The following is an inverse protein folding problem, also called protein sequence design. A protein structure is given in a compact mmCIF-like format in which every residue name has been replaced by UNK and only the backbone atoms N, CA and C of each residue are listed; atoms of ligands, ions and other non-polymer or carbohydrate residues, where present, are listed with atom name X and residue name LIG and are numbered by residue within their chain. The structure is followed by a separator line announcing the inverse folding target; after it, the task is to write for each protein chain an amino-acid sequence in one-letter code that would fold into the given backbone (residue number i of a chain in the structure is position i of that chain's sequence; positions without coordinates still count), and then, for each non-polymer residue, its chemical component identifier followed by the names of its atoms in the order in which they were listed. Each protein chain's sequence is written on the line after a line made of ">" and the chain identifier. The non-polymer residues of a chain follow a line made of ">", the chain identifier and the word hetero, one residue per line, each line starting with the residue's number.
data_IF_962094340931
#
_entry.id   IF_962094340931
#
_cell.length_a   1.000
_cell.length_b   1.000
_cell.length_c   1.000
_cell.angle_alpha   90.00
_cell.angle_beta   90.00
_cell.angle_gamma   90.00
#
_symmetry.space_group_name_H-M   'P 1'
#
loop_
_entity.id
_entity.type
_entity.pdbx_description
1 polymer ?
#
# COMPACT_ATOMS: atom_id res chain seq x y z
N UNK A 1 -18.81 -7.32 27.38
CA UNK A 1 -17.83 -5.93 27.11
C UNK A 1 -17.54 -6.33 25.23
N UNK A 2 -18.29 -5.42 24.20
CA UNK A 2 -18.33 -5.31 22.74
C UNK A 2 -16.66 -4.69 22.39
N UNK A 3 -15.82 -5.72 22.23
CA UNK A 3 -14.26 -4.99 21.27
C UNK A 3 -14.89 -4.52 19.93
N UNK A 4 -14.52 -2.60 19.84
CA UNK A 4 -15.38 -2.82 18.67
C UNK A 4 -13.97 -2.31 17.33
N UNK A 5 -13.02 -3.27 17.91
CA UNK A 5 -11.84 -3.68 17.31
C UNK A 5 -12.47 -5.07 16.65
N UNK A 6 -12.94 -5.87 16.93
CA UNK A 6 -13.14 -6.84 16.58
C UNK A 6 -14.37 -6.99 15.23
N UNK A 7 -14.35 -6.14 14.99
CA UNK A 7 -15.95 -5.85 13.89
C UNK A 7 -15.18 -4.65 12.41
N UNK A 8 -13.50 -3.97 13.26
CA UNK A 8 -13.01 -3.45 12.21
C UNK A 8 -11.81 -3.93 11.72
N UNK A 9 -12.16 -3.47 10.21
CA UNK A 9 -10.81 -4.01 8.90
C UNK A 9 -9.66 -3.82 9.52
N UNK A 10 -9.05 -4.74 9.77
CA UNK A 10 -7.48 -4.47 10.09
C UNK A 10 -6.40 -5.31 8.91
N UNK A 11 -5.78 -4.80 8.32
CA UNK A 11 -5.02 -5.48 6.95
C UNK A 11 -3.89 -5.08 6.20
N UNK A 12 -3.78 -5.74 5.70
CA UNK A 12 -3.36 -4.90 4.01
C UNK A 12 -4.05 -4.64 2.98
N UNK A 13 -3.72 -3.80 2.18
CA UNK A 13 -4.38 -3.46 1.02
C UNK A 13 -3.55 -2.59 0.01
N UNK A 14 -4.17 -2.61 -1.38
CA UNK A 14 -3.41 -2.51 -2.43
C UNK A 14 -4.46 -2.40 -3.37
N UNK A 15 -3.81 -1.10 -4.19
CA UNK A 15 -4.72 -0.91 -5.54
C UNK A 15 -3.90 -0.82 -6.78
N UNK A 16 -4.37 -1.76 -7.26
CA UNK A 16 -4.10 -1.79 -9.06
C UNK A 16 -5.25 -1.03 -9.62
N UNK A 17 -4.32 -0.59 -10.90
CA UNK A 17 -5.37 -0.07 -12.06
C UNK A 17 -6.44 -1.13 -12.99
N UNK A 18 -5.98 -2.64 -12.97
CA UNK A 18 -6.37 -3.69 -12.97
C UNK A 18 -7.64 -4.08 -12.63
N UNK A 19 -6.86 -4.33 -11.24
CA UNK A 19 -8.00 -5.65 -10.36
C UNK A 19 -8.30 -4.57 -9.01
N UNK A 20 -7.95 -3.08 -9.40
CA UNK A 20 -9.04 -2.13 -8.58
C UNK A 20 -8.25 -2.69 -6.94
N UNK A 21 -9.48 -2.18 -6.14
CA UNK A 21 -8.82 -2.56 -4.60
C UNK A 21 -8.96 -3.72 -3.93
N UNK A 22 -7.89 -4.25 -3.49
CA UNK A 22 -7.57 -5.17 -2.80
C UNK A 22 -7.52 -5.12 -1.12
N UNK A 23 -7.64 -6.81 -0.49
CA UNK A 23 -8.09 -5.99 1.12
C UNK A 23 -7.83 -7.45 1.78
N UNK A 24 -6.30 -8.33 2.23
CA UNK A 24 -6.66 -9.26 2.85
C UNK A 24 -6.57 -8.75 4.08
N UNK A 25 -6.93 -9.34 5.25
CA UNK A 25 -7.15 -9.06 6.86
C UNK A 25 -5.88 -9.84 6.96
N UNK A 26 -4.76 -9.25 8.24
CA UNK A 26 -3.81 -9.99 8.65
C UNK A 26 -4.02 -11.68 9.05
N UNK A 27 -5.41 -11.58 9.50
CA UNK A 27 -5.70 -12.86 10.67
C UNK A 27 -5.83 -14.19 8.88
N UNK A 28 -5.77 -13.52 7.78
CA UNK A 28 -5.87 -14.40 6.32
C UNK A 28 -5.04 -14.02 5.68
N UNK A 29 -3.66 -13.61 5.94
CA UNK A 29 -2.89 -12.60 5.21
C UNK A 29 -1.91 -13.21 3.71
N UNK A 30 -1.72 -14.45 4.51
CA UNK A 30 -0.98 -15.28 3.11
C UNK A 30 -2.11 -16.46 2.60
N UNK A 31 -2.63 -16.68 3.00
CA UNK A 31 -3.83 -17.32 2.70
C UNK A 31 -4.49 -17.86 1.30
N UNK A 32 -4.15 -16.56 0.73
CA UNK A 32 -4.73 -16.44 -0.72
C UNK A 32 -3.23 -16.87 -1.39
N UNK A 33 -2.10 -17.18 -0.79
CA UNK A 33 -1.03 -17.07 -1.55
C UNK A 33 0.30 -15.24 -1.03
N UNK A 34 0.97 -15.62 -1.57
CA UNK A 34 2.19 -14.14 -1.64
C UNK A 34 1.65 -13.31 -3.04
N UNK A 35 1.91 -12.32 -2.62
CA UNK A 35 1.58 -11.19 -3.95
C UNK A 35 3.48 -10.90 -4.05
N UNK A 36 3.50 -10.97 -5.58
CA UNK A 36 4.56 -10.84 -6.48
C UNK A 36 4.23 -9.91 -7.47
N UNK A 37 3.53 -9.03 -8.01
CA UNK A 37 2.77 -8.42 -8.98
C UNK A 37 3.18 -6.97 -9.19
N UNK A 38 3.65 -7.00 -10.63
CA UNK A 38 4.51 -5.44 -10.89
C UNK A 38 2.87 -4.41 -11.02
N UNK A 39 2.87 -3.17 -10.38
CA UNK A 39 1.81 -1.90 -10.81
C UNK A 39 2.55 -0.85 -10.87
N UNK A 40 1.59 -0.72 -12.02
CA UNK A 40 2.05 0.96 -11.79
C UNK A 40 1.02 1.76 -11.46
N UNK A 41 1.46 2.73 -10.93
CA UNK A 41 0.71 3.95 -10.35
C UNK A 41 0.49 3.84 -9.59
N UNK A 42 0.12 2.28 -8.71
CA UNK A 42 -0.89 2.37 -7.50
C UNK A 42 -0.75 2.50 -6.16
N UNK A 43 -0.95 2.12 -5.27
CA UNK A 43 -0.22 2.03 -3.89
C UNK A 43 -0.64 0.99 -2.83
N UNK A 44 0.22 1.14 -1.79
CA UNK A 44 0.27 0.12 -1.10
C UNK A 44 0.00 0.50 0.53
N UNK A 45 -1.14 -0.12 1.17
CA UNK A 45 -1.26 0.31 2.89
C UNK A 45 -1.57 -0.92 3.60
N UNK A 46 -1.31 -0.28 5.07
CA UNK A 46 -1.73 -0.88 6.33
C UNK A 46 -2.87 -0.52 7.43
N UNK A 47 -4.01 -1.11 6.93
CA UNK A 47 -4.98 -0.45 7.68
C UNK A 47 -5.69 -0.69 8.90
N UNK A 48 -5.89 -0.07 9.63
CA UNK A 48 -6.76 -0.51 11.27
C UNK A 48 -7.87 0.76 11.13
N UNK A 49 -8.28 0.62 12.38
CA UNK A 49 -9.85 1.00 13.09
C UNK A 49 -10.01 2.17 12.26
N UNK A 50 -9.52 3.63 12.71
CA UNK A 50 -9.12 4.46 12.00
C UNK A 50 -8.06 5.35 11.73
N UNK A 51 -6.68 4.30 11.05
CA UNK A 51 -5.81 4.89 10.56
C UNK A 51 -5.38 4.21 9.73
N UNK A 52 -4.27 4.74 8.79
CA UNK A 52 -4.08 3.94 8.06
C UNK A 52 -2.10 4.90 7.62
N UNK A 53 -1.22 3.46 7.01
CA UNK A 53 -0.09 3.80 6.37
C UNK A 53 -0.36 3.86 4.98
N UNK A 54 0.24 4.36 4.38
CA UNK A 54 0.34 3.97 2.75
C UNK A 54 1.65 4.49 2.11
N UNK A 55 2.38 3.63 1.52
CA UNK A 55 3.76 3.61 0.05
C UNK A 55 2.80 3.96 -1.05
N UNK A 56 3.04 5.24 -1.76
CA UNK A 56 2.18 5.76 -2.46
C UNK A 56 4.07 6.54 -3.85
N UNK A 57 4.37 5.56 -5.14
CA UNK A 57 4.86 5.33 -5.57
C UNK A 57 4.55 6.47 -6.83
N UNK A 58 5.94 6.90 -7.93
CA UNK A 58 5.49 8.04 -8.55
C UNK A 58 4.34 7.13 -9.35
N UNK A 59 3.16 8.26 -9.99
CA UNK A 59 1.95 7.75 -10.78
C UNK A 59 2.15 6.65 -12.13
N UNK A 60 3.86 6.67 -12.69
CA UNK A 60 4.26 6.28 -13.84
C UNK A 60 4.90 5.08 -13.53
N UNK A 61 5.72 4.98 -12.68
CA UNK A 61 6.49 3.74 -11.96
C UNK A 61 5.99 2.41 -11.45
N UNK A 62 6.26 1.66 -12.66
CA UNK A 62 5.79 0.67 -12.37
C UNK A 62 6.91 -0.18 -11.12
N UNK A 63 6.18 -0.82 -10.11
CA UNK A 63 6.59 -1.64 -9.05
C UNK A 63 6.52 -2.58 -8.51
N UNK A 64 7.13 -3.74 -8.22
CA UNK A 64 6.82 -4.59 -8.02
C UNK A 64 6.19 -5.02 -6.45
N UNK A 65 4.83 -5.32 -6.02
CA UNK A 65 4.02 -5.21 -5.24
C UNK A 65 4.26 -6.45 -3.95
N UNK A 66 4.51 -6.60 -2.79
CA UNK A 66 4.83 -7.95 -2.10
C UNK A 66 4.38 -8.13 -1.13
N UNK A 67 3.77 -8.96 -0.35
CA UNK A 67 3.08 -9.85 0.23
C UNK A 67 4.17 -11.18 1.78
N UNK A 68 4.35 -10.56 2.38
CA UNK A 68 5.19 -11.42 2.64
C UNK A 68 5.45 -11.50 4.36
N UNK A 69 6.13 -12.87 4.66
CA UNK A 69 6.25 -12.80 6.41
C UNK A 69 7.55 -12.87 6.71
N UNK A 70 8.67 -12.02 7.93
CA UNK A 70 9.39 -12.01 8.27
C UNK A 70 9.59 -12.22 10.04
N UNK A 71 9.74 -13.17 10.43
CA UNK A 71 10.18 -13.06 11.60
C UNK A 71 8.88 -13.41 12.35
N UNK A 72 7.92 -14.15 11.91
CA UNK A 72 6.44 -13.93 12.30
C UNK A 72 5.61 -12.40 12.19
N UNK A 73 6.60 -11.71 11.29
CA UNK A 73 5.38 -10.10 11.28
C UNK A 73 4.85 -10.38 9.86
N UNK A 74 3.92 -9.97 9.49
CA UNK A 74 3.14 -9.43 8.38
C UNK A 74 4.35 -8.35 7.66
N UNK A 75 4.20 -8.22 5.84
CA UNK A 75 5.60 -6.99 5.83
C UNK A 75 4.80 -7.33 4.39
N UNK A 76 4.37 -5.61 3.89
CA UNK A 76 3.96 -5.12 2.71
C UNK A 76 5.13 -4.51 1.87
N UNK A 77 5.32 -4.80 0.92
CA UNK A 77 6.45 -3.90 0.41
C UNK A 77 5.95 -3.13 -1.09
N UNK A 78 6.93 -2.28 -1.06
CA UNK A 78 6.93 -1.91 -3.07
C UNK A 78 8.32 -1.50 -3.03
N UNK A 79 8.43 -2.61 -4.19
CA UNK A 79 10.39 -1.90 -4.39
C UNK A 79 10.23 -0.55 -5.20
N UNK A 80 11.33 0.29 -5.42
CA UNK A 80 11.21 1.13 -6.95
C UNK A 80 11.78 0.16 -8.05
N UNK A 81 11.88 0.76 -9.14
CA UNK A 81 12.49 0.19 -10.24
C UNK A 81 14.22 0.21 -10.11
N UNK A 82 14.90 -0.54 -10.97
CA UNK A 82 16.61 -0.51 -10.32
C UNK A 82 16.81 0.69 -11.91
N UNK A 83 18.27 1.39 -11.05
CA UNK A 83 18.66 2.27 -11.84
C UNK A 83 19.83 2.40 -12.66
N UNK A 84 20.40 2.59 -13.35
CA UNK A 84 22.15 2.80 -13.95
C UNK A 84 22.30 3.92 -14.20
N UNK A 85 23.50 4.63 -13.04
CA UNK A 85 23.83 5.45 -13.46
C UNK A 85 25.36 5.64 -13.74
N UNK A 86 24.99 6.18 -14.41
CA UNK A 86 26.77 6.49 -15.80
C UNK A 86 27.64 7.88 -15.02
N UNK A 87 28.89 7.68 -14.96
CA UNK A 87 30.10 8.09 -14.34
C UNK A 87 29.55 9.89 -14.81
N UNK A 88 29.32 10.25 -13.58
CA UNK A 88 29.11 12.24 -14.26
C UNK A 88 27.45 12.35 -14.42
N UNK A 89 26.53 11.32 -13.87
CA UNK A 89 25.24 11.54 -13.92
C UNK A 89 24.59 11.12 -12.89
N UNK A 90 23.44 11.58 -12.03
CA UNK A 90 22.68 11.69 -11.14
C UNK A 90 21.56 11.28 -11.79
N UNK A 91 20.52 10.52 -10.78
CA UNK A 91 19.14 10.18 -10.66
C UNK A 91 18.60 10.49 -9.71
N UNK A 92 17.17 10.73 -9.31
CA UNK A 92 16.22 10.78 -8.55
C UNK A 92 15.22 10.10 -8.75
N UNK A 93 14.74 9.63 -7.50
CA UNK A 93 13.49 8.94 -7.36
C UNK A 93 12.25 9.01 -6.19
N UNK A 94 10.96 9.15 -6.28
CA UNK A 94 10.21 9.94 -5.27
C UNK A 94 9.33 8.57 -4.86
N UNK A 95 8.90 8.30 -3.19
CA UNK A 95 7.78 7.98 -3.05
C UNK A 95 7.15 8.75 -1.97
N UNK A 96 5.75 8.63 -2.58
CA UNK A 96 5.26 9.63 -0.67
C UNK A 96 4.75 8.87 0.32
N UNK A 97 4.91 8.52 1.76
CA UNK A 97 4.50 8.02 2.85
C UNK A 97 3.31 8.68 3.17
N UNK A 98 2.06 8.19 3.30
CA UNK A 98 1.07 8.63 3.96
C UNK A 98 1.00 7.94 5.39
N UNK A 99 0.35 8.59 5.94
CA UNK A 99 0.41 8.30 7.74
C UNK A 99 -0.30 9.08 8.55
N UNK A 100 -1.17 8.51 8.71
CA UNK A 100 -2.70 9.45 9.62
C UNK A 100 -3.71 8.97 9.75
N UNK A 101 -5.32 9.56 10.19
CA UNK A 101 -6.09 9.04 10.51
C UNK A 101 -7.12 8.96 8.87
N UNK A 102 -8.13 8.22 9.09
CA UNK A 102 -9.04 7.99 8.03
C UNK A 102 -9.90 9.15 7.86
N UNK A 103 -9.62 10.04 7.37
CA UNK A 103 -10.00 11.58 7.44
C UNK A 103 -10.85 11.63 5.80
N UNK A 104 -12.26 11.26 5.04
CA UNK A 104 -12.05 11.75 4.00
C UNK A 104 -12.32 12.86 3.09
N UNK A 105 -11.93 13.65 3.92
CA UNK A 105 -11.56 15.54 3.55
C UNK A 105 -10.23 15.44 3.33
N UNK A 106 -9.22 14.88 4.40
CA UNK A 106 -7.62 15.03 3.91
C UNK A 106 -7.48 13.76 2.66
N UNK A 107 -7.44 12.83 2.68
CA UNK A 107 -7.64 11.67 1.60
C UNK A 107 -7.95 12.48 0.20
N UNK A 108 -9.02 12.81 -0.37
CA UNK A 108 -9.85 13.71 -1.00
C UNK A 108 -8.61 14.61 -1.91
N UNK A 109 -7.75 15.40 -0.85
CA UNK A 109 -6.97 16.35 -1.60
C UNK A 109 -5.64 15.41 -1.88
N UNK A 110 -5.16 14.50 -1.48
CA UNK A 110 -4.20 13.13 -1.86
C UNK A 110 -4.17 13.07 -3.29
N UNK A 111 -3.14 13.27 -4.11
CA UNK A 111 -3.13 12.85 -5.38
C UNK A 111 -2.80 11.12 -5.59
N UNK A 112 -3.33 10.23 -5.36
CA UNK A 112 -3.38 8.94 -5.67
C UNK A 112 -5.00 7.83 -6.14
N UNK A 113 -4.69 7.50 -7.16
CA UNK A 113 -5.89 6.76 -7.75
C UNK A 113 -6.65 6.02 -6.93
N UNK A 114 -7.76 5.88 -6.78
CA UNK A 114 -9.12 5.33 -5.28
C UNK A 114 -7.85 5.22 -4.49
N UNK A 115 -7.61 5.96 -3.68
CA UNK A 115 -6.89 5.94 -2.14
C UNK A 115 -8.10 6.40 -1.40
N UNK A 116 -9.11 7.02 -1.54
CA UNK A 116 -10.51 7.22 -1.07
C UNK A 116 -11.07 6.11 -0.27
N UNK A 117 -10.88 5.34 -0.98
CA UNK A 117 -11.35 3.40 -0.97
C UNK A 117 -10.64 3.10 0.82
N UNK A 118 -9.88 3.40 1.15
CA UNK A 118 -9.44 2.91 2.70
C UNK A 118 -9.86 3.23 3.65
N UNK A 119 -11.10 4.20 3.20
CA UNK A 119 -11.73 4.89 4.74
C UNK A 119 -13.85 3.58 4.40
N UNK A 120 -13.40 3.09 3.58
CA UNK A 120 -14.79 2.31 3.38
C UNK A 120 -14.84 0.74 3.89
#
# INVERSE_FOLDING_TARGET
>A
MTNPDSLSFNGATWYDNDKKYQRPAFKDYLEDGTLNQNITGGWLAMLQHHFFTAWIPQKDQTAPYVLSQVAGRDLIEARGPAFTVAPGQSTSTEARLWVGPKLVNLIAKEDGPGLARVVA
#
